data_IF_623443027823
#
_entry.id   IF_623443027823
#
_cell.length_a   1.000
_cell.length_b   1.000
_cell.length_c   1.000
_cell.angle_alpha   90.00
_cell.angle_beta   90.00
_cell.angle_gamma   90.00
#
_symmetry.space_group_name_H-M   'P 1'
#
loop_
_entity.id
_entity.type
_entity.pdbx_description
1 polymer ?
#
# COMPACT_ATOMS: atom_id res chain seq x y z
N UNK A 1 -26.97 -36.71 -26.59
CA UNK A 1 -27.04 -36.71 -25.51
C UNK A 1 -25.68 -36.39 -24.46
N UNK A 2 -25.17 -35.10 -24.40
CA UNK A 2 -23.75 -34.42 -23.40
C UNK A 2 -24.42 -35.17 -22.55
N UNK A 3 -23.75 -35.89 -21.30
CA UNK A 3 -23.84 -35.97 -20.16
C UNK A 3 -23.16 -34.92 -19.09
N UNK A 4 -24.34 -34.26 -18.22
CA UNK A 4 -24.18 -32.79 -17.67
C UNK A 4 -23.23 -33.70 -16.80
N UNK A 5 -22.37 -33.64 -17.05
CA UNK A 5 -20.50 -33.67 -16.09
C UNK A 5 -20.73 -32.64 -15.05
N UNK A 6 -20.75 -33.51 -13.97
CA UNK A 6 -21.28 -31.71 -12.90
C UNK A 6 -20.00 -31.36 -12.48
N UNK A 7 -19.93 -29.88 -12.54
CA UNK A 7 -18.58 -28.92 -12.82
C UNK A 7 -17.85 -29.20 -11.72
N UNK A 8 -16.70 -29.36 -11.78
CA UNK A 8 -15.64 -30.13 -10.48
C UNK A 8 -15.76 -28.88 -9.27
N UNK A 9 -15.75 -29.62 -8.38
CA UNK A 9 -16.34 -28.70 -6.60
C UNK A 9 -15.24 -27.85 -6.98
N UNK A 10 -16.13 -26.27 -6.58
CA UNK A 10 -15.45 -25.14 -7.08
C UNK A 10 -14.63 -25.02 -5.88
N UNK A 11 -12.79 -24.54 -6.16
CA UNK A 11 -12.18 -24.69 -5.23
C UNK A 11 -12.86 -23.42 -4.18
N UNK A 12 -12.59 -23.50 -2.82
CA UNK A 12 -12.58 -22.96 -1.66
C UNK A 12 -12.49 -21.17 -1.82
N UNK A 13 -13.71 -20.08 -1.85
CA UNK A 13 -13.51 -18.81 -2.30
C UNK A 13 -11.81 -18.27 -1.74
N UNK A 14 -11.28 -18.53 -0.40
CA UNK A 14 -10.19 -17.96 -0.11
C UNK A 14 -9.16 -18.54 -1.11
N UNK A 15 -9.18 -19.70 -1.73
CA UNK A 15 -8.29 -20.17 -2.78
C UNK A 15 -8.16 -19.61 -4.09
N UNK A 16 -9.33 -19.17 -4.80
CA UNK A 16 -10.12 -18.40 -5.93
C UNK A 16 -9.55 -16.86 -5.73
N UNK A 17 -9.61 -16.33 -4.37
CA UNK A 17 -8.98 -14.95 -4.25
C UNK A 17 -7.75 -15.16 -4.43
N UNK A 18 -6.69 -15.90 -3.65
CA UNK A 18 -5.15 -15.61 -3.78
C UNK A 18 -4.74 -16.40 -4.68
N UNK A 19 -5.29 -16.92 -5.80
CA UNK A 19 -5.23 -17.17 -6.96
C UNK A 19 -5.15 -16.05 -7.68
N UNK A 20 -5.97 -15.18 -8.04
CA UNK A 20 -6.78 -13.52 -8.43
C UNK A 20 -5.74 -12.98 -7.93
N UNK A 21 -5.03 -12.64 -7.11
CA UNK A 21 -4.02 -11.47 -6.30
C UNK A 21 -3.02 -12.21 -7.17
N UNK A 22 -2.53 -13.63 -6.89
CA UNK A 22 -1.25 -13.46 -7.76
C UNK A 22 -1.15 -13.49 -9.12
N UNK A 23 -2.65 -13.53 -10.10
CA UNK A 23 -2.14 -13.41 -10.94
C UNK A 23 -1.96 -11.56 -10.91
N UNK A 24 -2.68 -10.86 -10.39
CA UNK A 24 -2.20 -9.40 -10.49
C UNK A 24 -1.40 -9.06 -10.20
N UNK A 25 -0.70 -9.66 -9.08
CA UNK A 25 0.83 -9.67 -8.67
C UNK A 25 2.06 -9.68 -9.63
N UNK A 26 1.57 -11.01 -10.96
CA UNK A 26 2.45 -11.02 -11.98
C UNK A 26 2.19 -9.85 -12.96
N UNK A 27 0.65 -9.48 -13.31
CA UNK A 27 1.08 -8.17 -14.08
C UNK A 27 1.38 -7.15 -13.93
N UNK A 28 1.49 -7.06 -12.21
CA UNK A 28 2.38 -5.49 -11.80
C UNK A 28 4.08 -5.79 -12.02
N UNK A 29 4.14 -7.04 -11.68
CA UNK A 29 5.50 -7.29 -11.52
C UNK A 29 5.63 -7.13 -13.59
N UNK A 30 5.08 -7.36 -14.29
CA UNK A 30 5.84 -7.65 -15.78
C UNK A 30 5.68 -5.97 -15.88
N UNK A 31 4.30 -4.99 -15.61
CA UNK A 31 4.29 -3.84 -15.96
C UNK A 31 5.49 -3.28 -15.66
N UNK A 32 6.16 -3.65 -14.13
CA UNK A 32 7.08 -2.95 -13.59
C UNK A 32 8.78 -3.12 -14.38
N UNK A 33 8.83 -4.06 -14.77
CA UNK A 33 9.80 -4.34 -15.60
C UNK A 33 10.09 -4.06 -17.24
N UNK A 34 8.57 -3.78 -17.57
CA UNK A 34 8.34 -3.01 -19.03
C UNK A 34 8.39 -1.70 -19.02
N UNK A 35 8.07 -1.02 -18.28
CA UNK A 35 8.65 0.72 -17.55
C UNK A 35 9.53 1.17 -17.48
N UNK A 36 9.87 0.28 -16.39
CA UNK A 36 11.42 0.66 -16.12
C UNK A 36 12.55 0.30 -16.99
N UNK A 37 12.45 -1.07 -17.70
CA UNK A 37 13.12 -1.09 -18.40
C UNK A 37 13.60 0.14 -20.03
N UNK A 38 12.62 0.37 -20.49
CA UNK A 38 12.27 1.61 -21.13
C UNK A 38 13.24 3.12 -21.03
N UNK A 39 12.90 3.14 -19.50
CA UNK A 39 13.56 4.29 -18.62
C UNK A 39 15.47 3.65 -18.34
N UNK A 40 15.43 2.41 -18.57
CA UNK A 40 16.99 2.16 -18.16
C UNK A 40 16.74 2.02 -16.20
N UNK A 41 16.11 1.89 -16.02
CA UNK A 41 15.81 0.98 -14.74
C UNK A 41 15.93 0.35 -13.82
N UNK A 42 15.77 0.18 -12.89
CA UNK A 42 14.79 -1.52 -12.67
C UNK A 42 13.81 -1.00 -11.94
N UNK A 43 12.65 -2.23 -11.73
CA UNK A 43 11.71 -1.94 -10.75
C UNK A 43 12.13 -1.12 -9.14
N UNK A 44 12.85 -1.79 -8.73
CA UNK A 44 13.58 -1.31 -7.21
C UNK A 44 14.14 0.06 -7.18
N UNK A 45 14.95 0.87 -8.43
CA UNK A 45 15.12 1.72 -8.61
C UNK A 45 13.82 2.93 -9.12
N UNK A 46 12.49 2.70 -9.67
CA UNK A 46 11.69 2.92 -9.80
C UNK A 46 11.15 3.22 -8.65
N UNK A 47 10.92 2.58 -7.69
CA UNK A 47 9.98 2.24 -6.33
C UNK A 47 10.97 3.38 -5.47
N UNK A 48 11.95 3.52 -5.38
CA UNK A 48 13.28 4.42 -4.54
C UNK A 48 12.55 5.33 -5.07
N UNK A 49 12.47 5.91 -6.60
CA UNK A 49 12.36 7.43 -6.94
C UNK A 49 10.89 8.21 -6.60
N UNK A 50 9.98 6.85 -6.24
CA UNK A 50 8.47 7.09 -6.25
C UNK A 50 8.45 7.27 -4.44
N UNK A 51 9.08 6.64 -3.79
CA UNK A 51 9.00 6.52 -2.59
C UNK A 51 9.43 8.14 -1.69
N UNK A 52 10.73 8.52 -2.64
CA UNK A 52 11.25 10.03 -2.44
C UNK A 52 10.48 11.26 -2.55
N UNK A 53 9.81 11.02 -3.93
CA UNK A 53 9.03 11.93 -4.42
C UNK A 53 7.84 12.04 -3.24
N UNK A 54 7.30 11.15 -2.68
CA UNK A 54 6.16 11.12 -1.57
C UNK A 54 6.75 12.02 -0.37
N UNK A 55 8.49 12.29 -0.30
CA UNK A 55 9.23 12.35 0.86
C UNK A 55 9.80 13.56 0.50
N UNK A 56 9.66 14.58 0.11
CA UNK A 56 10.77 15.89 -0.24
C UNK A 56 11.86 16.50 0.37
N UNK A 57 11.51 15.99 1.85
CA UNK A 57 12.90 16.38 2.76
C UNK A 57 13.98 15.21 2.92
N UNK A 58 13.66 13.96 1.66
CA UNK A 58 14.34 13.09 1.73
C UNK A 58 14.35 11.96 2.27
N UNK A 59 14.88 10.84 2.20
CA UNK A 59 14.63 9.37 3.54
C UNK A 59 16.26 9.16 3.65
N UNK A 60 16.13 8.51 4.85
CA UNK A 60 17.44 7.46 4.91
C UNK A 60 17.46 6.35 4.10
N UNK A 61 18.65 5.92 3.99
CA UNK A 61 18.91 4.72 3.64
C UNK A 61 18.12 3.35 3.97
N UNK A 62 18.07 3.53 5.66
CA UNK A 62 17.36 2.27 6.48
C UNK A 62 15.57 2.63 6.64
N UNK A 63 15.30 3.93 6.03
CA UNK A 63 14.10 4.28 6.09
C UNK A 63 13.53 3.72 4.62
N UNK A 64 14.30 3.73 3.68
CA UNK A 64 14.30 3.73 2.43
C UNK A 64 14.03 2.21 2.02
N UNK A 65 15.12 1.12 2.81
CA UNK A 65 15.03 -0.53 3.04
C UNK A 65 13.70 -1.12 3.52
N UNK A 66 13.35 -0.25 4.78
CA UNK A 66 12.17 -0.47 5.48
C UNK A 66 11.25 -0.33 4.80
N UNK A 67 10.54 0.65 3.92
CA UNK A 67 9.75 1.09 3.15
C UNK A 67 9.38 0.01 1.96
N UNK A 68 10.51 -0.49 1.09
CA UNK A 68 10.60 -1.03 0.02
C UNK A 68 10.49 -2.45 0.61
N UNK A 69 10.71 -3.04 1.95
CA UNK A 69 10.58 -4.30 2.04
C UNK A 69 11.88 -5.27 1.99
N UNK A 70 13.22 -4.52 1.27
CA UNK A 70 14.39 -5.12 0.64
C UNK A 70 15.57 -4.53 1.37
N UNK A 71 16.80 -5.37 1.11
CA UNK A 71 17.93 -5.46 2.04
C UNK A 71 18.34 -3.99 2.19
N UNK A 72 19.20 -3.65 3.03
CA UNK A 72 20.48 -2.43 3.13
C UNK A 72 21.54 -2.37 2.10
N UNK A 73 21.98 -3.60 2.20
CA UNK A 73 22.68 -3.80 0.65
C UNK A 73 22.21 -3.22 -0.52
N UNK A 74 21.20 -3.95 -1.12
CA UNK A 74 20.20 -3.95 -2.19
C UNK A 74 19.30 -2.42 -2.38
N UNK A 75 19.30 -1.65 -1.51
CA UNK A 75 18.86 -0.41 -1.24
C UNK A 75 20.10 0.58 -1.69
N UNK A 76 21.26 0.24 -0.62
CA UNK A 76 22.18 1.13 -1.23
C UNK A 76 22.78 0.91 -2.65
N UNK A 77 22.59 -0.57 -2.74
CA UNK A 77 22.97 -0.48 -4.57
C UNK A 77 22.26 0.11 -5.29
N UNK A 78 20.87 0.43 -5.70
CA UNK A 78 19.93 1.10 -5.56
C UNK A 78 19.97 2.20 -6.24
N UNK A 79 20.05 2.93 -5.11
CA UNK A 79 20.62 4.22 -4.34
C UNK A 79 21.87 4.80 -5.09
N UNK A 80 23.06 3.95 -5.23
CA UNK A 80 24.04 4.09 -6.10
C UNK A 80 23.87 4.09 -7.18
N UNK A 81 23.22 3.45 -8.07
CA UNK A 81 23.31 3.32 -9.18
C UNK A 81 22.28 4.64 -9.68
N UNK A 82 21.23 5.02 -8.98
CA UNK A 82 20.66 6.54 -9.31
C UNK A 82 21.65 7.63 -9.11
N UNK A 83 22.41 7.80 -8.21
CA UNK A 83 23.35 8.76 -7.88
C UNK A 83 24.23 8.72 -9.44
N UNK A 84 24.71 7.61 -9.64
CA UNK A 84 26.20 7.65 -10.74
C UNK A 84 24.85 8.38 -12.33
N UNK A 85 23.30 7.94 -12.01
CA UNK A 85 22.63 8.79 -13.28
C UNK A 85 22.12 9.69 -13.11
N UNK A 86 22.82 10.48 -12.09
CA UNK A 86 22.04 12.03 -11.43
C UNK A 86 20.71 12.35 -11.25
N UNK A 87 20.12 10.88 -10.66
CA UNK A 87 18.92 11.23 -10.37
C UNK A 87 18.16 11.78 -8.72
N UNK A 88 19.59 11.38 -8.33
CA UNK A 88 19.57 11.59 -6.50
C UNK A 88 20.34 11.57 -6.40
N UNK A 89 20.75 12.74 -5.51
CA UNK A 89 21.76 13.39 -4.29
C UNK A 89 21.85 12.35 -2.92
N UNK A 90 23.11 12.12 -2.60
CA UNK A 90 23.25 11.47 -0.93
C UNK A 90 24.08 12.75 -0.34
N UNK A 91 23.22 13.07 0.54
CA UNK A 91 23.90 13.95 2.07
C UNK A 91 24.23 13.18 3.46
N UNK A 92 25.28 13.39 3.72
CA UNK A 92 25.56 13.47 5.58
C UNK A 92 24.18 13.80 6.04
N UNK A 93 23.32 13.65 7.16
CA UNK A 93 23.08 14.38 7.68
C UNK A 93 23.89 15.25 8.72
N UNK A 94 23.28 16.28 9.15
CA UNK A 94 23.88 17.57 9.99
C UNK A 94 23.69 17.19 11.16
N UNK A 95 24.71 17.24 11.84
CA UNK A 95 24.92 16.53 13.36
C UNK A 95 25.25 15.16 12.98
N UNK A 96 25.37 14.23 12.23
CA UNK A 96 25.81 12.89 12.39
C UNK A 96 26.30 12.34 11.18
N UNK A 97 27.54 12.29 10.54
CA UNK A 97 27.96 12.07 9.34
C UNK A 97 27.73 10.32 9.00
N UNK A 98 27.48 9.62 9.77
CA UNK A 98 27.05 8.07 9.26
C UNK A 98 25.64 7.69 8.83
N UNK A 99 24.97 9.32 8.80
CA UNK A 99 23.11 8.75 8.78
C UNK A 99 23.63 9.06 6.80
N UNK A 100 23.26 9.01 6.22
CA UNK A 100 23.07 9.48 4.62
C UNK A 100 21.46 9.54 4.54
N UNK A 101 21.07 10.80 3.98
CA UNK A 101 19.79 11.58 3.61
C UNK A 101 19.59 11.39 1.58
N UNK A 102 18.93 10.69 1.17
CA UNK A 102 18.58 10.47 0.09
C UNK A 102 17.86 11.48 -0.71
N UNK A 103 17.96 12.53 -1.26
CA UNK A 103 17.12 13.20 -2.50
C UNK A 103 17.29 13.25 -3.64
N UNK A 104 15.50 13.90 -4.50
CA UNK A 104 15.60 13.87 -5.51
C UNK A 104 16.25 15.07 -5.79
N UNK A 105 17.06 15.01 -7.11
CA UNK A 105 17.51 15.86 -8.05
C UNK A 105 16.23 16.56 -9.14
N UNK A 106 16.62 17.56 -9.70
CA UNK A 106 15.61 18.13 -10.60
C UNK A 106 14.81 16.94 -11.80
N UNK A 107 16.05 16.29 -12.18
CA UNK A 107 15.95 15.35 -12.89
C UNK A 107 15.26 14.50 -12.69
N UNK A 108 15.26 13.43 -11.12
CA UNK A 108 14.80 12.14 -10.58
C UNK A 108 13.76 13.17 -10.37
N UNK A 109 13.53 14.25 -10.26
CA UNK A 109 11.77 14.37 -9.72
C UNK A 109 11.25 14.21 -11.04
N UNK A 110 11.16 14.66 -12.47
CA UNK A 110 10.57 14.13 -13.58
C UNK A 110 10.61 12.65 -13.92
N UNK A 111 11.76 12.21 -13.27
CA UNK A 111 11.84 10.27 -13.61
C UNK A 111 10.71 9.68 -12.42
N UNK A 112 10.60 10.27 -11.50
CA UNK A 112 9.84 9.89 -10.40
C UNK A 112 8.49 10.17 -10.37
N UNK A 113 8.11 11.33 -10.97
CA UNK A 113 6.41 11.60 -11.74
C UNK A 113 5.85 10.57 -12.44
N UNK A 114 7.09 9.96 -13.57
CA UNK A 114 6.81 8.74 -14.14
C UNK A 114 6.70 7.70 -13.80
N UNK A 115 7.80 7.19 -12.99
CA UNK A 115 7.96 6.02 -11.81
C UNK A 115 6.30 5.76 -11.16
N UNK A 116 6.05 6.89 -10.80
CA UNK A 116 5.06 7.03 -9.56
C UNK A 116 3.30 6.75 -10.10
N UNK A 117 3.41 7.00 -12.11
CA UNK A 117 2.19 6.37 -12.61
C UNK A 117 2.27 5.15 -13.06
N UNK A 118 3.34 4.39 -12.60
CA UNK A 118 2.98 3.00 -13.33
C UNK A 118 2.20 1.84 -13.06
N UNK A 119 1.48 2.03 -12.10
CA UNK A 119 0.32 1.51 -11.79
C UNK A 119 -0.79 1.61 -12.42
N UNK A 120 -0.75 2.50 -12.87
CA UNK A 120 -2.02 3.51 -13.80
C UNK A 120 -2.95 2.06 -14.00
N UNK A 121 -1.97 1.60 -15.26
CA UNK A 121 -2.68 0.52 -15.95
C UNK A 121 -3.98 -0.37 -15.12
N UNK A 122 -3.69 -0.38 -13.92
CA UNK A 122 -4.80 -0.82 -13.25
C UNK A 122 -6.08 0.06 -12.82
N UNK A 123 -5.90 0.86 -13.27
CA UNK A 123 -7.19 2.44 -12.87
C UNK A 123 -8.38 1.70 -13.75
N UNK A 124 -7.99 1.65 -15.10
CA UNK A 124 -9.09 0.87 -16.23
C UNK A 124 -9.52 -0.11 -15.13
N UNK A 125 -9.29 -1.22 -15.11
CA UNK A 125 -9.78 -2.23 -14.52
C UNK A 125 -10.55 -2.28 -12.93
N UNK A 126 -9.98 -1.26 -12.09
CA UNK A 126 -10.49 -0.71 -11.03
C UNK A 126 -11.66 -0.03 -11.43
N UNK A 127 -12.06 0.66 -12.56
CA UNK A 127 -12.90 1.36 -13.13
C UNK A 127 -14.47 0.74 -13.37
N UNK A 128 -14.28 -0.29 -13.63
CA UNK A 128 -15.08 -1.28 -14.16
C UNK A 128 -15.81 -1.97 -12.96
N UNK A 129 -14.91 -1.67 -11.71
CA UNK A 129 -16.09 -1.76 -10.46
C UNK A 129 -17.08 -0.74 -10.26
N UNK A 130 -17.87 -1.31 -9.66
CA UNK A 130 -19.05 0.01 -8.59
C UNK A 130 -18.53 0.50 -8.11
N UNK A 131 -18.47 1.60 -7.20
CA UNK A 131 -18.18 2.41 -5.77
C UNK A 131 -18.59 1.14 -4.89
N UNK A 132 -19.89 0.46 -4.71
CA UNK A 132 -19.87 -0.15 -3.36
C UNK A 132 -18.39 -1.37 -3.55
N UNK A 133 -18.36 -2.27 -5.12
CA UNK A 133 -17.62 -3.07 -5.29
C UNK A 133 -15.72 -3.04 -4.58
N UNK A 134 -15.58 -1.13 -5.28
CA UNK A 134 -14.26 -0.30 -5.27
C UNK A 134 -14.29 -0.32 -3.18
N UNK A 135 -15.15 0.35 -2.78
CA UNK A 135 -15.32 0.24 -1.29
C UNK A 135 -15.17 -1.45 -0.38
N UNK A 136 -15.74 -2.10 -0.70
CA UNK A 136 -15.49 -3.62 -0.47
C UNK A 136 -14.20 -4.33 -0.02
N UNK A 137 -13.54 -4.11 -2.08
CA UNK A 137 -12.19 -4.63 -1.71
C UNK A 137 -11.00 -3.62 -1.26
N UNK A 138 -11.12 -2.60 -1.32
CA UNK A 138 -10.03 -1.47 -0.49
C UNK A 138 -10.48 -2.10 1.11
N UNK A 139 -11.91 -2.15 1.59
CA UNK A 139 -11.96 -3.00 2.29
C UNK A 139 -11.24 -4.20 3.09
N UNK A 140 -11.39 -5.24 2.19
CA UNK A 140 -10.79 -6.40 2.48
C UNK A 140 -9.31 -6.09 1.84
N UNK A 141 -8.50 -5.13 1.24
CA UNK A 141 -7.29 -5.03 0.87
C UNK A 141 -6.39 -5.07 1.92
N UNK A 142 -7.07 -3.81 3.34
CA UNK A 142 -6.86 -3.09 4.73
C UNK A 142 -6.81 -4.24 5.18
N UNK A 143 -7.54 -5.10 5.46
CA UNK A 143 -7.77 -6.33 5.97
C UNK A 143 -6.42 -7.33 6.02
N UNK A 144 -5.91 -7.52 4.48
CA UNK A 144 -5.20 -8.38 3.76
C UNK A 144 -3.90 -8.02 4.56
N UNK A 145 -3.64 -6.66 4.28
CA UNK A 145 -2.36 -5.86 4.34
C UNK A 145 -1.85 -5.61 5.88
N UNK A 146 -2.87 -5.46 6.47
CA UNK A 146 -2.84 -5.48 7.92
C UNK A 146 -2.04 -6.83 8.72
N UNK A 147 -2.92 -8.11 8.40
CA UNK A 147 -2.20 -9.45 8.66
C UNK A 147 -0.96 -9.52 8.12
N UNK A 148 -0.80 -8.87 6.94
CA UNK A 148 0.49 -9.66 6.78
C UNK A 148 1.90 -8.93 7.44
N UNK A 149 1.48 -7.36 6.96
CA UNK A 149 2.14 -6.76 8.51
C UNK A 149 2.57 -7.24 10.04
N UNK A 150 1.45 -7.83 10.52
CA UNK A 150 1.20 -8.05 11.99
C UNK A 150 2.56 -9.17 11.89
N UNK A 151 1.99 -10.21 10.84
CA UNK A 151 2.54 -11.56 10.63
C UNK A 151 4.79 -11.01 9.76
N UNK A 152 4.97 -9.79 9.94
CA UNK A 152 6.37 -9.63 9.35
C UNK A 152 6.49 -9.89 8.09
N UNK A 153 5.15 -9.69 7.26
CA UNK A 153 5.43 -10.39 5.87
C UNK A 153 6.16 -9.19 4.78
N UNK A 154 4.83 -7.76 5.03
CA UNK A 154 5.41 -6.71 4.56
C UNK A 154 5.61 -5.69 5.94
N UNK A 155 6.23 -4.76 5.02
CA UNK A 155 6.75 -3.44 5.88
C UNK A 155 5.61 -2.79 6.32
N UNK A 156 5.49 -2.15 7.44
CA UNK A 156 4.43 -1.60 8.48
C UNK A 156 4.36 0.18 7.33
N UNK A 157 2.67 0.07 6.93
CA UNK A 157 2.20 1.04 6.21
C UNK A 157 1.06 2.13 7.48
N UNK A 158 1.31 3.21 6.97
CA UNK A 158 0.62 4.01 7.83
C UNK A 158 -1.06 4.45 7.57
N UNK A 159 -1.40 3.40 7.60
CA UNK A 159 -3.32 2.91 7.27
C UNK A 159 -3.81 3.20 8.62
N UNK A 160 -5.18 4.26 8.11
CA UNK A 160 -6.37 4.02 8.87
C UNK A 160 -6.47 3.24 10.40
N UNK A 161 -6.31 1.50 9.97
CA UNK A 161 -6.34 0.60 11.03
C UNK A 161 -5.66 0.30 11.82
N UNK A 162 -3.97 1.26 11.66
CA UNK A 162 -3.16 1.56 12.84
C UNK A 162 -2.68 2.71 13.37
N UNK A 163 -3.65 3.62 12.72
CA UNK A 163 -3.72 4.98 13.32
C UNK A 163 -4.46 5.40 14.84
N UNK A 164 -3.53 6.53 15.64
CA UNK A 164 -4.76 6.67 16.87
C UNK A 164 -6.19 7.42 16.55
N UNK A 165 -6.13 7.94 15.87
CA UNK A 165 -7.06 8.87 15.86
C UNK A 165 -8.25 8.04 15.04
N UNK A 166 -8.22 7.03 14.41
CA UNK A 166 -9.14 5.95 13.77
C UNK A 166 -9.85 5.76 14.89
N UNK A 167 -11.41 5.91 14.48
CA UNK A 167 -12.89 5.95 15.60
C UNK A 167 -13.56 4.59 14.25
N UNK A 168 -13.06 3.13 14.17
CA UNK A 168 -13.93 2.55 13.10
C UNK A 168 -16.27 2.24 13.92
N UNK A 169 -16.39 2.87 13.12
CA UNK A 169 -18.16 2.42 13.45
C UNK A 169 -18.52 3.53 14.77
N UNK A 170 -18.02 4.65 14.44
CA UNK A 170 -18.59 5.85 15.38
C UNK A 170 -19.83 6.41 15.16
N UNK A 171 -20.49 6.43 13.75
CA UNK A 171 -21.31 6.60 13.04
C UNK A 171 -22.50 6.02 12.68
N UNK A 172 -23.93 6.02 12.92
CA UNK A 172 -24.95 5.41 12.36
C UNK A 172 -24.98 5.16 10.99
N UNK A 173 -24.62 6.16 10.64
CA UNK A 173 -24.62 6.30 8.56
C UNK A 173 -23.70 5.38 8.03
N UNK A 174 -24.48 4.49 7.52
CA UNK A 174 -23.59 3.11 6.59
C UNK A 174 -22.66 3.24 5.43
N UNK A 175 -23.00 5.14 5.31
CA UNK A 175 -22.05 5.31 4.01
C UNK A 175 -20.84 6.01 4.39
N UNK A 176 -20.95 6.55 5.80
CA UNK A 176 -19.67 7.29 6.63
C UNK A 176 -19.80 6.55 7.86
N UNK A 177 -19.48 5.47 8.10
CA UNK A 177 -19.71 5.06 9.67
C UNK A 177 -18.51 5.39 10.68
N UNK A 178 -17.32 5.25 9.84
CA UNK A 178 -15.89 5.77 10.61
C UNK A 178 -15.92 7.11 11.15
N UNK A 179 -15.27 7.47 11.70
CA UNK A 179 -14.36 8.77 12.02
C UNK A 179 -13.03 9.17 12.27
N UNK A 180 -12.39 10.25 11.44
CA UNK A 180 -11.10 10.63 11.82
C UNK A 180 -10.89 11.79 12.78
N UNK A 181 -10.78 11.31 14.00
CA UNK A 181 -10.63 12.65 15.06
C UNK A 181 -9.29 13.64 14.83
N UNK A 182 -8.71 13.20 13.72
CA UNK A 182 -7.12 14.41 13.42
C UNK A 182 -8.17 15.19 12.69
N UNK A 183 -9.21 14.61 11.28
CA UNK A 183 -9.27 16.44 10.40
C UNK A 183 -10.99 16.16 11.06
N UNK A 184 -11.34 15.38 11.89
CA UNK A 184 -13.22 15.67 12.82
C UNK A 184 -14.30 15.81 11.73
N UNK A 185 -13.75 14.01 11.14
CA UNK A 185 -14.96 13.80 9.83
C UNK A 185 -15.65 12.74 10.04
N UNK A 186 -16.71 12.22 9.23
CA UNK A 186 -17.33 11.18 9.36
C UNK A 186 -16.68 10.43 8.14
N UNK A 187 -16.07 9.35 7.78
CA UNK A 187 -16.21 8.72 6.12
C UNK A 187 -16.06 7.12 6.19
N UNK A 188 -16.22 6.97 4.91
CA UNK A 188 -16.75 5.56 4.24
C UNK A 188 -15.35 4.89 4.44
N UNK A 189 -15.81 3.16 4.29
CA UNK A 189 -14.26 2.21 3.61
C UNK A 189 -14.05 2.31 2.23
N UNK A 190 -14.75 3.29 1.41
CA UNK A 190 -13.94 3.96 0.30
C UNK A 190 -13.03 5.01 0.36
N UNK A 191 -13.39 5.32 1.40
CA UNK A 191 -11.99 6.54 2.19
C UNK A 191 -10.94 6.33 2.97
N UNK A 192 -10.70 4.74 3.39
CA UNK A 192 -9.39 4.22 4.06
C UNK A 192 -8.22 4.76 3.55
N UNK A 193 -7.75 5.41 4.17
CA UNK A 193 -6.19 5.37 3.66
C UNK A 193 -5.18 4.15 3.85
N UNK A 194 -4.19 3.64 2.88
CA UNK A 194 -3.15 2.56 2.58
C UNK A 194 -2.32 3.54 3.42
N UNK A 195 -2.04 4.96 2.85
CA UNK A 195 -0.66 5.92 3.39
C UNK A 195 -1.39 7.48 3.74
N UNK A 196 -0.94 7.48 4.94
CA UNK A 196 -1.67 8.81 5.29
C UNK A 196 -0.32 9.45 5.70
N UNK A 197 -0.21 11.15 5.59
CA UNK A 197 0.26 11.42 5.89
C UNK A 197 0.62 12.39 7.52
N UNK A 198 -0.76 12.14 7.84
CA UNK A 198 -0.76 12.48 9.40
C UNK A 198 -1.58 11.34 10.34
N UNK A 199 -0.42 10.09 9.50
CA UNK A 199 -0.35 8.91 10.69
C UNK A 199 -0.03 9.12 12.11
N UNK A 200 -0.29 8.72 13.11
CA UNK A 200 0.11 8.92 14.34
C UNK A 200 -0.14 7.39 14.82
N UNK A 201 0.98 6.39 14.68
CA UNK A 201 0.83 5.17 15.61
C UNK A 201 -0.38 4.55 16.55
N UNK A 202 -1.18 4.23 16.91
CA UNK A 202 -1.91 4.48 18.32
C UNK A 202 -0.82 3.48 18.88
N UNK A 203 -1.36 3.34 20.14
CA UNK A 203 -0.40 2.38 21.49
C UNK A 203 -0.96 0.96 21.31
N UNK A 204 -0.63 0.23 21.51
CA UNK A 204 -0.09 -1.34 21.16
C UNK A 204 -1.85 -1.78 21.76
N UNK A 205 -2.43 -1.25 22.83
CA UNK A 205 -3.78 -1.40 23.43
C UNK A 205 -4.83 -0.94 22.62
N UNK A 206 -4.86 0.41 22.14
CA UNK A 206 -5.63 1.44 21.34
C UNK A 206 -5.92 0.13 19.92
N UNK A 207 -4.60 0.04 19.54
CA UNK A 207 -4.67 -0.57 18.10
C UNK A 207 -5.04 -2.08 17.90
N UNK A 208 -5.17 -2.60 19.09
CA UNK A 208 -5.92 -4.01 19.33
C UNK A 208 -7.02 -3.62 19.07
N UNK A 209 -7.50 -2.53 20.63
CA UNK A 209 -8.95 -2.41 20.59
C UNK A 209 -9.94 -1.82 19.15
N UNK A 210 -9.17 -1.02 18.38
CA UNK A 210 -9.56 -0.70 17.11
C UNK A 210 -9.82 -1.59 15.82
N UNK A 211 -8.78 -2.56 15.70
CA UNK A 211 -8.64 -3.53 14.96
C UNK A 211 -10.12 -4.90 15.39
N UNK A 212 -10.35 -5.08 16.48
CA UNK A 212 -11.31 -5.66 16.90
C UNK A 212 -12.44 -5.28 16.59
N UNK A 213 -12.66 -3.85 16.85
CA UNK A 213 -13.78 -2.87 16.49
C UNK A 213 -14.02 -3.17 14.56
N UNK A 214 -13.43 -2.64 13.88
CA UNK A 214 -13.13 -2.58 12.76
C UNK A 214 -13.26 -4.03 11.92
N UNK A 215 -13.04 -5.28 12.78
CA UNK A 215 -13.01 -6.25 12.18
C UNK A 215 -14.77 -7.19 13.12
N UNK A 216 -14.92 -6.15 13.50
CA UNK A 216 -16.51 -6.74 14.26
C UNK A 216 -17.67 -6.78 12.94
N UNK A 217 -18.97 -7.78 12.97
CA UNK A 217 -19.37 -8.17 11.95
C UNK A 217 -20.72 -6.86 11.89
N UNK A 218 -21.04 -6.04 11.16
CA UNK A 218 -21.61 -4.86 11.03
C UNK A 218 -23.36 -5.57 11.13
N UNK A 219 -24.24 -4.15 11.11
CA UNK A 219 -25.85 -5.19 11.15
C UNK A 219 -25.91 -5.20 9.59
N UNK A 220 -25.14 -4.75 9.02
CA UNK A 220 -25.48 -4.97 7.61
C UNK A 220 -24.16 -6.07 6.63
N UNK A 221 -23.21 -6.98 7.94
CA UNK A 221 -22.75 -7.76 7.13
C UNK A 221 -23.39 -9.04 6.93
N UNK A 222 -23.13 -9.57 5.19
CA UNK A 222 -23.65 -10.44 4.91
C UNK A 222 -22.95 -11.76 5.30
N UNK A 223 -22.43 -11.72 6.33
CA UNK A 223 -21.92 -12.76 7.31
C UNK A 223 -22.20 -13.09 8.18
N UNK A 224 -23.79 -12.35 8.73
CA UNK A 224 -24.45 -12.56 10.01
C UNK A 224 -25.40 -13.53 9.67
N UNK A 225 -25.93 -14.12 8.27
CA UNK A 225 -26.11 -15.16 7.94
C UNK A 225 -25.92 -16.58 7.95
N UNK A 226 -26.32 -17.40 9.25
CA UNK A 226 -25.95 -18.51 9.38
C UNK A 226 -25.96 -19.68 8.52
#
# INVERSE_FOLDING_TARGET
>A
MAANDPLPPDQPLDKRVTTGLAKVGLALKQQAWAEAGGRGLTPTQGQVLALLRANPDGLRLGQLAGQLGVTAATTSDSVGALARKGLVTKAALAGDGRVVVVQLTAAGAREAAAAAAWPDFLLEAVDELSGDEQAAFLRGLVTMIRTLQVRGRIPVARMCVSCQFFQPFQHDDPATPHHCAFVDAPFGDGQLRLDCRDHAAAPPEQAAATWQAFRAPTAADPRRDP
#
